data_IF_225442702027
#
_entry.id   IF_225442702027
#
_cell.length_a   1.000
_cell.length_b   1.000
_cell.length_c   1.000
_cell.angle_alpha   90.00
_cell.angle_beta   90.00
_cell.angle_gamma   90.00
#
_symmetry.space_group_name_H-M   'P 1'
#
loop_
_entity.id
_entity.type
_entity.pdbx_description
1 polymer ?
#
# COMPACT_ATOMS: atom_id res chain seq x y z
N UNK A 1 5.59 -11.31 0.12
CA UNK A 1 4.70 -10.58 1.16
C UNK A 1 5.94 -9.46 1.54
N UNK A 2 5.74 -8.03 1.36
CA UNK A 2 6.58 -7.08 1.79
C UNK A 2 6.18 -6.87 3.39
N UNK A 3 7.25 -7.38 4.13
CA UNK A 3 6.70 -7.62 5.75
C UNK A 3 7.70 -6.14 6.18
N UNK A 4 6.84 -5.06 6.58
CA UNK A 4 7.41 -3.87 7.32
C UNK A 4 6.92 -3.88 8.89
N UNK A 5 8.80 -4.23 9.06
CA UNK A 5 9.32 -4.25 10.38
C UNK A 5 9.44 -2.36 10.77
N UNK A 6 9.13 -2.59 11.92
CA UNK A 6 9.13 -0.71 12.57
C UNK A 6 9.65 -1.05 13.72
N UNK A 7 11.18 -1.38 13.84
CA UNK A 7 11.92 -0.94 15.08
C UNK A 7 12.52 0.51 15.26
N UNK A 8 11.83 1.25 15.07
CA UNK A 8 12.94 2.77 14.72
C UNK A 8 12.42 3.66 14.83
N UNK A 9 11.19 3.50 15.44
CA UNK A 9 10.32 5.07 15.44
C UNK A 9 9.79 5.58 16.95
N UNK A 10 10.46 6.70 17.55
CA UNK A 10 9.91 7.32 18.91
C UNK A 10 9.02 7.45 18.80
N UNK A 11 8.05 8.52 20.04
CA UNK A 11 7.18 8.26 20.25
C UNK A 11 6.39 9.78 19.04
N UNK A 12 7.69 11.02 18.63
CA UNK A 12 7.07 11.69 18.03
C UNK A 12 7.00 10.95 16.64
N UNK A 13 7.01 9.98 16.56
CA UNK A 13 6.91 9.41 14.94
C UNK A 13 5.65 8.48 14.64
N UNK A 14 4.87 8.39 16.03
CA UNK A 14 3.80 7.83 15.71
C UNK A 14 2.65 8.74 14.63
N UNK A 15 2.06 7.98 13.62
CA UNK A 15 1.72 8.73 12.99
C UNK A 15 -0.17 8.89 13.33
N UNK A 16 -0.19 10.23 14.09
CA UNK A 16 -1.41 10.39 13.46
C UNK A 16 -2.67 9.62 12.40
N UNK A 17 -3.98 9.07 12.87
CA UNK A 17 -3.93 8.35 11.80
C UNK A 17 -4.59 8.50 10.51
N UNK A 18 -4.36 9.73 10.22
CA UNK A 18 -4.01 10.15 9.07
C UNK A 18 -3.29 9.78 8.29
N UNK A 19 -2.00 10.59 8.85
CA UNK A 19 -0.64 9.83 8.19
C UNK A 19 -0.52 8.41 7.42
N UNK A 20 -0.88 7.30 8.64
CA UNK A 20 -1.17 6.04 8.23
C UNK A 20 -1.59 5.98 6.81
N UNK A 21 -3.06 6.40 6.71
CA UNK A 21 -3.97 6.26 5.74
C UNK A 21 -2.78 6.90 4.09
N UNK A 22 -2.28 8.06 4.60
CA UNK A 22 -2.05 9.10 3.02
C UNK A 22 -1.04 7.96 2.76
N UNK A 23 0.03 7.17 3.34
CA UNK A 23 1.39 6.83 3.60
C UNK A 23 0.93 5.58 2.78
N UNK A 24 -0.15 4.85 3.35
CA UNK A 24 -0.87 3.56 2.74
C UNK A 24 -1.59 4.48 1.27
N UNK A 25 -1.99 5.16 1.19
CA UNK A 25 -2.89 5.61 -0.12
C UNK A 25 -1.43 6.23 -1.07
N UNK A 26 -0.52 7.05 -1.11
CA UNK A 26 0.69 7.07 -1.51
C UNK A 26 1.52 5.76 -2.28
N UNK A 27 1.21 5.03 -1.45
CA UNK A 27 2.22 3.49 -1.81
C UNK A 27 1.07 2.71 -2.84
N UNK A 28 0.02 2.56 -2.86
CA UNK A 28 -0.75 2.40 -3.86
C UNK A 28 -0.88 2.60 -4.67
N UNK A 29 -0.82 3.99 -4.77
CA UNK A 29 -0.77 5.02 -6.27
C UNK A 29 0.33 4.37 -7.01
N UNK A 30 1.84 4.53 -6.02
CA UNK A 30 2.81 4.00 -6.83
C UNK A 30 2.38 3.14 -7.43
N UNK A 31 1.71 1.87 -6.44
CA UNK A 31 1.71 0.63 -7.37
C UNK A 31 1.07 0.42 -8.44
N UNK A 32 -0.21 1.06 -8.36
CA UNK A 32 -0.90 1.10 -9.60
C UNK A 32 -0.21 1.80 -10.70
N UNK A 33 0.49 2.53 -10.65
CA UNK A 33 1.33 3.41 -12.16
C UNK A 33 2.05 2.16 -12.10
N UNK A 34 2.93 1.22 -11.55
CA UNK A 34 3.60 0.05 -11.87
C UNK A 34 3.41 -0.75 -12.59
N UNK A 35 1.96 -1.28 -12.61
CA UNK A 35 1.49 -2.27 -12.86
C UNK A 35 0.70 -2.14 -13.89
N UNK A 36 -0.24 -0.34 -13.86
CA UNK A 36 0.11 -0.02 -15.95
C UNK A 36 1.06 -0.20 -16.63
N UNK A 37 1.95 0.51 -16.04
CA UNK A 37 3.08 0.53 -16.86
C UNK A 37 3.86 -0.77 -17.09
N UNK A 38 3.75 -2.13 -16.46
CA UNK A 38 3.99 -3.02 -16.78
C UNK A 38 2.76 -3.84 -17.90
N UNK A 39 1.80 -3.21 -17.72
CA UNK A 39 0.53 -4.53 -18.38
C UNK A 39 0.06 -3.14 -19.61
N UNK A 40 0.43 -2.49 -19.91
CA UNK A 40 0.62 -1.01 -21.43
C UNK A 40 0.21 -1.86 -22.39
N UNK A 41 1.03 -2.78 -22.91
CA UNK A 41 1.41 -3.75 -23.75
C UNK A 41 0.73 -4.67 -23.86
N UNK A 42 -0.61 -5.18 -22.94
CA UNK A 42 -1.38 -6.29 -23.32
C UNK A 42 -2.72 -5.97 -23.60
N UNK A 43 -3.23 -6.06 -24.52
CA UNK A 43 -4.45 -5.74 -25.24
C UNK A 43 -6.15 -6.49 -24.53
N UNK A 44 -5.78 -5.97 -23.40
CA UNK A 44 -6.88 -6.44 -22.38
C UNK A 44 -7.48 -5.12 -21.57
N UNK A 45 -8.95 -5.37 -20.58
CA UNK A 45 -9.14 -4.98 -20.02
C UNK A 45 -8.45 -5.44 -18.87
N UNK A 46 -7.85 -4.81 -18.10
CA UNK A 46 -6.96 -5.50 -16.33
C UNK A 46 -8.03 -4.64 -15.32
N UNK A 47 -8.56 -5.14 -14.54
CA UNK A 47 -9.21 -4.53 -13.13
C UNK A 47 -8.37 -4.90 -11.97
N UNK A 48 -7.89 -4.23 -11.62
CA UNK A 48 -6.83 -4.12 -10.21
C UNK A 48 -7.56 -4.01 -8.94
N UNK A 49 -7.57 -4.86 -8.31
CA UNK A 49 -8.35 -4.87 -6.94
C UNK A 49 -7.48 -4.27 -5.64
N UNK A 50 -7.73 -3.48 -4.81
CA UNK A 50 -6.82 -2.98 -3.63
C UNK A 50 -7.45 -3.24 -2.49
N UNK A 51 -6.70 -3.71 -1.62
CA UNK A 51 -7.24 -4.65 -0.52
C UNK A 51 -6.42 -3.91 0.51
N UNK A 52 -6.91 -3.18 1.53
CA UNK A 52 -6.21 -2.39 3.24
C UNK A 52 -6.68 -2.88 4.38
N UNK A 53 -6.20 -3.66 5.26
CA UNK A 53 -6.49 -3.60 6.38
C UNK A 53 -5.41 -3.79 7.77
N UNK A 54 -5.66 -4.06 8.85
CA UNK A 54 -4.95 -3.89 9.84
C UNK A 54 -5.58 -4.70 10.40
N UNK A 55 -4.53 -5.76 10.67
CA UNK A 55 -4.53 -7.03 11.37
C UNK A 55 -4.54 -6.66 13.35
N UNK A 56 -3.59 -5.79 13.71
CA UNK A 56 -3.50 -5.34 14.95
C UNK A 56 -3.63 -3.70 14.58
N UNK A 57 -3.42 -3.39 15.79
CA UNK A 57 -3.45 -1.41 15.90
C UNK A 57 -1.25 -0.93 15.51
N UNK A 58 -1.09 -0.30 14.37
CA UNK A 58 0.01 0.07 14.06
C UNK A 58 0.32 -1.21 13.12
N UNK A 59 -0.57 -1.81 12.66
CA UNK A 59 0.18 -2.94 11.62
C UNK A 59 -0.70 -2.99 10.20
N UNK A 60 -0.52 -1.86 9.64
CA UNK A 60 -1.28 -1.73 8.27
C UNK A 60 -0.82 -3.16 7.10
N UNK A 61 -1.93 -3.41 6.63
CA UNK A 61 -1.45 -4.12 5.31
C UNK A 61 -2.23 -3.82 4.02
N UNK A 62 -1.39 -3.81 2.87
CA UNK A 62 -2.14 -3.48 1.54
C UNK A 62 -1.60 -5.09 0.55
N UNK A 63 -2.85 -5.55 0.11
CA UNK A 63 -2.69 -6.29 -1.11
C UNK A 63 -2.95 -5.93 -2.20
N UNK A 64 -2.76 -6.63 -3.38
CA UNK A 64 -2.95 -6.20 -4.59
C UNK A 64 -2.80 -7.26 -5.62
N UNK A 65 -3.99 -7.33 -6.18
CA UNK A 65 -4.12 -8.04 -7.58
C UNK A 65 -4.66 -7.56 -8.81
N UNK A 66 -4.27 -8.19 -9.80
CA UNK A 66 -4.74 -7.40 -11.17
C UNK A 66 -5.55 -8.69 -12.08
#
# INVERSE_FOLDING_TARGET
LLQYLWPSLSDRDIPHRTKTRDKILKRATLAVERVKEKLKHIDSKISMTFDSWTSLPGHPFLSLSA
#
